data_IF_605647744142
#
_entry.id   IF_605647744142
#
_cell.length_a   1.000
_cell.length_b   1.000
_cell.length_c   1.000
_cell.angle_alpha   90.00
_cell.angle_beta   90.00
_cell.angle_gamma   90.00
#
_symmetry.space_group_name_H-M   'P 1'
#
loop_
_entity.id
_entity.type
_entity.pdbx_description
1 polymer ?
#
# COMPACT_ATOMS: atom_id res chain seq x y z
N UNK A 1 50.93 5.88 11.00
CA UNK A 1 50.30 5.16 10.14
C UNK A 1 50.18 4.29 10.83
N UNK A 2 48.46 3.96 10.07
CA UNK A 2 47.87 2.43 9.82
C UNK A 2 48.92 1.76 9.00
N UNK A 3 48.59 0.58 9.31
CA UNK A 3 49.70 -0.63 8.31
C UNK A 3 48.56 -0.71 6.95
N UNK A 4 49.27 -0.92 6.03
CA UNK A 4 48.43 -1.73 4.64
C UNK A 4 47.99 -2.62 5.17
N UNK A 5 47.76 -3.34 5.89
CA UNK A 5 47.42 -5.09 6.26
C UNK A 5 45.85 -4.15 6.72
N UNK A 6 46.02 -3.26 7.52
CA UNK A 6 44.91 -2.41 8.28
C UNK A 6 43.89 -2.06 7.22
N UNK A 7 44.62 -1.42 6.67
CA UNK A 7 43.96 -0.95 5.54
C UNK A 7 42.81 -1.22 4.45
N UNK A 8 44.19 -2.52 3.61
CA UNK A 8 43.09 -3.43 3.22
C UNK A 8 41.86 -4.14 4.13
N UNK A 9 42.37 -4.70 5.44
CA UNK A 9 41.53 -4.97 6.23
C UNK A 9 39.97 -4.36 5.89
N UNK A 10 39.90 -2.86 6.74
CA UNK A 10 38.80 -2.11 6.01
C UNK A 10 38.05 -2.01 4.89
N UNK A 11 39.19 -2.13 3.90
CA UNK A 11 38.78 -1.94 2.41
C UNK A 11 37.57 -2.95 2.27
N UNK A 12 38.46 -4.11 2.84
CA UNK A 12 37.20 -5.77 2.89
C UNK A 12 35.93 -5.90 3.42
N UNK A 13 36.38 -5.14 4.45
CA UNK A 13 34.91 -4.88 5.49
C UNK A 13 33.85 -3.98 4.80
N UNK A 14 34.33 -3.23 4.18
CA UNK A 14 33.34 -2.06 3.56
C UNK A 14 32.84 -2.54 2.53
N UNK A 15 33.59 -3.25 1.32
CA UNK A 15 33.36 -4.30 0.37
C UNK A 15 31.98 -5.58 1.23
N UNK A 16 32.11 -6.03 1.86
CA UNK A 16 31.31 -6.83 2.44
C UNK A 16 29.65 -5.66 2.83
N UNK A 17 30.01 -4.94 3.41
CA UNK A 17 28.83 -4.15 3.47
C UNK A 17 27.87 -3.53 2.46
N UNK A 18 28.92 -2.94 0.89
CA UNK A 18 28.49 -2.62 0.13
C UNK A 18 27.85 -3.72 -0.35
N UNK A 19 28.34 -4.86 -0.08
CA UNK A 19 27.95 -6.24 -1.36
C UNK A 19 26.05 -6.35 -0.86
N UNK A 20 26.35 -6.59 0.96
CA UNK A 20 24.91 -6.38 1.45
C UNK A 20 23.86 -5.70 1.05
N UNK A 21 24.29 -4.17 1.02
CA UNK A 21 23.33 -3.56 0.79
C UNK A 21 23.07 -3.81 -0.60
N UNK A 22 23.64 -4.00 -1.47
CA UNK A 22 23.42 -4.09 -2.80
C UNK A 22 22.25 -5.21 -2.95
N UNK A 23 22.86 -6.06 -2.49
CA UNK A 23 22.10 -7.85 -2.96
C UNK A 23 20.52 -7.44 -2.16
N UNK A 24 20.43 -6.94 -0.80
CA UNK A 24 19.33 -6.43 -0.54
C UNK A 24 18.42 -5.57 -1.08
N UNK A 25 18.69 -4.40 -1.27
CA UNK A 25 18.19 -3.63 -2.45
C UNK A 25 17.90 -4.52 -3.96
N UNK A 26 18.57 -5.17 -4.19
CA UNK A 26 18.36 -5.61 -5.32
C UNK A 26 17.54 -7.09 -5.56
N UNK A 27 17.24 -7.55 -4.23
CA UNK A 27 16.18 -8.52 -4.04
C UNK A 27 15.09 -7.95 -4.25
N UNK A 28 14.72 -6.88 -2.92
CA UNK A 28 13.57 -5.76 -2.65
C UNK A 28 12.78 -5.37 -3.37
N UNK A 29 13.92 -4.68 -4.86
CA UNK A 29 13.17 -4.66 -5.97
C UNK A 29 12.52 -5.35 -7.04
N UNK A 30 13.38 -6.73 -6.89
CA UNK A 30 13.03 -7.59 -7.76
C UNK A 30 11.37 -8.35 -7.53
N UNK A 31 11.75 -8.76 -5.72
CA UNK A 31 10.35 -8.81 -5.35
C UNK A 31 8.85 -8.47 -5.91
N UNK A 32 9.00 -6.91 -5.20
CA UNK A 32 8.30 -5.72 -5.19
C UNK A 32 7.63 -5.73 -7.06
N UNK A 33 8.82 -5.88 -7.87
CA UNK A 33 8.29 -6.10 -9.18
C UNK A 33 7.43 -7.21 -9.57
N UNK A 34 7.80 -7.99 -9.42
CA UNK A 34 7.11 -9.34 -8.92
C UNK A 34 5.66 -9.82 -8.86
N UNK A 35 5.30 -8.80 -7.93
CA UNK A 35 4.37 -8.86 -6.79
C UNK A 35 3.38 -7.74 -7.65
N UNK A 36 4.24 -7.01 -8.27
CA UNK A 36 3.00 -6.01 -9.20
C UNK A 36 2.86 -6.24 -10.30
N UNK A 37 3.90 -6.95 -11.09
CA UNK A 37 3.09 -7.69 -12.36
C UNK A 37 2.09 -8.99 -11.94
N UNK A 38 2.21 -9.79 -10.70
CA UNK A 38 1.16 -10.73 -10.27
C UNK A 38 -0.08 -10.09 -10.37
N UNK A 39 -0.17 -8.93 -9.31
CA UNK A 39 -1.57 -8.02 -8.92
C UNK A 39 -1.58 -7.41 -10.27
N UNK A 40 -0.94 -7.15 -11.08
CA UNK A 40 -1.71 -6.48 -12.91
C UNK A 40 -1.99 -7.67 -13.56
N UNK A 41 -1.52 -8.55 -13.59
CA UNK A 41 -1.80 -10.28 -14.36
C UNK A 41 -3.23 -10.75 -13.81
N UNK A 42 -3.91 -10.45 -12.68
CA UNK A 42 -4.76 -10.94 -11.84
C UNK A 42 -6.24 -9.74 -11.78
N UNK A 43 -5.80 -8.59 -12.16
CA UNK A 43 -6.67 -7.43 -12.14
C UNK A 43 -7.10 -6.71 -10.84
N UNK A 44 -5.83 -7.27 -9.88
CA UNK A 44 -6.24 -6.56 -8.68
C UNK A 44 -6.29 -4.77 -8.63
N UNK A 45 -6.84 -4.58 -7.63
CA UNK A 45 -7.37 -3.25 -7.26
C UNK A 45 -7.14 -2.96 -5.59
N UNK A 46 -6.11 -1.65 -5.71
CA UNK A 46 -6.04 -1.56 -3.80
C UNK A 46 -6.39 -0.16 -4.12
N UNK A 47 -6.65 0.48 -2.66
CA UNK A 47 -6.87 1.44 -2.30
C UNK A 47 -7.03 2.57 -3.16
N UNK A 48 -5.34 2.80 -3.67
CA UNK A 48 -5.26 3.19 -4.48
C UNK A 48 -6.11 3.84 -6.21
N UNK A 49 -6.46 3.09 -6.65
CA UNK A 49 -7.70 2.73 -7.28
C UNK A 49 -6.88 3.38 -9.09
N UNK A 50 -5.86 2.23 -9.11
CA UNK A 50 -5.04 2.72 -10.36
C UNK A 50 -4.36 1.22 -11.12
N UNK A 51 -5.74 0.44 -11.11
CA UNK A 51 -5.41 0.05 -12.44
C UNK A 51 -6.80 0.45 -13.61
N UNK A 52 -6.20 -0.23 -14.95
CA UNK A 52 -6.74 0.44 -15.72
C UNK A 52 -7.58 -0.51 -16.74
N UNK A 53 -7.49 -1.85 -16.16
CA UNK A 53 -7.68 -3.07 -16.78
C UNK A 53 -8.61 -4.04 -15.97
N UNK A 54 -9.54 -3.23 -14.86
CA UNK A 54 -10.56 -3.61 -14.30
C UNK A 54 -11.89 -2.67 -15.42
N UNK A 55 -13.10 -3.09 -14.79
CA UNK A 55 -14.20 -2.76 -15.56
C UNK A 55 -15.06 -1.50 -14.89
N UNK A 56 -15.21 -0.68 -15.55
CA UNK A 56 -15.72 1.02 -14.98
C UNK A 56 -16.69 0.69 -14.03
N UNK A 57 -17.45 -0.17 -14.27
CA UNK A 57 -18.72 0.16 -12.98
C UNK A 57 -18.41 -0.93 -11.81
N UNK A 58 -17.13 -1.82 -11.68
CA UNK A 58 -17.01 -2.28 -10.63
C UNK A 58 -15.52 -1.44 -10.07
N UNK A 59 -14.78 -0.48 -10.39
CA UNK A 59 -14.02 0.77 -10.56
C UNK A 59 -14.79 1.45 -9.62
N UNK A 60 -15.95 2.32 -10.17
CA UNK A 60 -16.74 3.24 -9.47
C UNK A 60 -17.25 2.75 -8.48
N UNK A 61 -17.40 1.34 -8.00
CA UNK A 61 -18.09 0.97 -7.19
C UNK A 61 -17.06 0.56 -5.71
N UNK A 62 -15.91 0.68 -6.32
CA UNK A 62 -14.66 0.32 -5.59
C UNK A 62 -14.18 1.70 -4.77
N UNK A 63 -14.00 2.45 -5.80
CA UNK A 63 -14.18 3.87 -5.46
C UNK A 63 -15.06 5.07 -4.20
N UNK A 64 -16.19 4.13 -4.43
CA UNK A 64 -17.51 5.03 -3.38
C UNK A 64 -16.89 4.02 -1.81
N UNK A 65 -16.49 2.40 -1.94
CA UNK A 65 -16.16 1.94 -1.04
C UNK A 65 -14.91 2.74 -0.15
N UNK A 66 -14.15 2.87 -1.08
CA UNK A 66 -12.43 3.05 -0.45
C UNK A 66 -12.75 4.77 -0.13
N UNK A 67 -12.98 5.73 -1.33
CA UNK A 67 -13.09 7.19 -0.86
C UNK A 67 -14.24 8.17 -0.91
N UNK A 68 -15.83 7.48 -1.49
CA UNK A 68 -16.65 8.06 -1.74
C UNK A 68 -17.70 7.53 -0.71
N UNK A 69 -19.48 7.17 -1.06
CA UNK A 69 -19.73 6.51 0.42
C UNK A 69 -21.13 6.00 -0.97
N UNK A 70 -20.94 4.64 -0.54
CA UNK A 70 -21.67 3.77 -0.95
C UNK A 70 -22.74 3.71 -1.09
N UNK A 71 -23.90 4.91 -2.31
CA UNK A 71 -25.45 4.83 -2.04
C UNK A 71 -26.28 4.29 -2.92
N UNK A 72 -27.66 4.44 -2.78
CA UNK A 72 -28.76 3.57 -3.67
C UNK A 72 -29.57 4.73 -4.28
N UNK A 73 -29.12 4.50 -5.52
CA UNK A 73 -30.00 6.23 -6.43
C UNK A 73 -31.60 5.75 -5.92
N UNK A 74 -32.13 7.04 -5.47
CA UNK A 74 -33.80 6.88 -5.91
C UNK A 74 -33.83 7.01 -7.43
N UNK A 75 -33.46 6.98 -8.42
CA UNK A 75 -33.46 6.73 -9.96
C UNK A 75 -33.93 4.92 -10.51
N UNK A 76 -33.17 4.41 -8.96
CA UNK A 76 -33.27 2.96 -9.44
C UNK A 76 -34.59 2.35 -9.10
N UNK A 77 -34.73 1.44 -9.35
CA UNK A 77 -36.11 0.48 -9.46
C UNK A 77 -35.70 -0.25 -8.04
N UNK A 78 -36.81 -0.62 -6.99
CA UNK A 78 -36.52 -1.53 -5.68
C UNK A 78 -35.77 -2.61 -6.10
N UNK A 79 -35.82 -3.38 -7.20
CA UNK A 79 -34.86 -4.37 -7.28
C UNK A 79 -33.70 -4.07 -8.00
N UNK A 80 -33.28 -2.89 -8.96
CA UNK A 80 -31.87 -2.56 -8.68
C UNK A 80 -31.16 -2.19 -7.26
N UNK A 81 -32.01 -1.32 -6.57
CA UNK A 81 -31.20 -0.92 -5.16
C UNK A 81 -31.16 -2.24 -4.41
N UNK A 82 -31.69 -3.42 -4.74
CA UNK A 82 -31.80 -4.34 -3.82
C UNK A 82 -30.36 -5.13 -4.28
N UNK A 83 -30.17 -5.49 -5.57
CA UNK A 83 -28.96 -5.74 -6.57
C UNK A 83 -27.93 -5.10 -6.01
N UNK A 84 -28.16 -3.70 -6.12
CA UNK A 84 -26.49 -2.91 -6.15
C UNK A 84 -25.93 -2.97 -4.46
N UNK A 85 -27.22 -2.86 -3.58
CA UNK A 85 -26.69 -3.23 -2.19
C UNK A 85 -25.77 -4.57 -1.59
N UNK A 86 -26.59 -6.11 -2.57
CA UNK A 86 -25.64 -7.28 -2.52
C UNK A 86 -24.37 -6.84 -3.22
N UNK A 87 -24.05 -6.27 -4.55
CA UNK A 87 -22.76 -6.23 -5.26
C UNK A 87 -22.02 -4.93 -3.81
N UNK A 88 -22.65 -4.52 -3.26
CA UNK A 88 -21.26 -3.68 -2.68
C UNK A 88 -21.08 -4.23 -1.11
N UNK A 89 -22.02 -5.51 -0.57
CA UNK A 89 -21.67 -6.20 0.09
C UNK A 89 -20.51 -7.43 -0.07
N UNK A 90 -20.86 -7.76 -1.51
CA UNK A 90 -20.14 -9.06 -2.13
C UNK A 90 -19.10 -8.55 -2.49
N UNK A 91 -18.48 -7.21 -2.98
CA UNK A 91 -17.60 -7.09 -3.56
C UNK A 91 -16.55 -6.25 -2.24
N UNK A 92 -17.34 -6.01 -1.06
CA UNK A 92 -16.45 -5.85 0.76
C UNK A 92 -16.02 -6.81 0.95
N UNK A 93 -17.40 -7.99 1.15
CA UNK A 93 -16.47 -9.24 1.83
C UNK A 93 -15.64 -9.58 0.98
N UNK A 94 -15.48 -9.88 -0.30
CA UNK A 94 -14.04 -10.38 -0.73
C UNK A 94 -12.72 -9.71 -0.64
N UNK A 95 -13.03 -8.71 -0.85
CA UNK A 95 -12.04 -7.55 -0.52
C UNK A 95 -11.78 -7.57 1.14
N UNK A 96 -12.07 -8.14 1.74
CA UNK A 96 -11.76 -7.92 3.35
C UNK A 96 -11.44 -9.33 4.05
N UNK A 97 -10.67 -9.67 4.15
CA UNK A 97 -10.84 -11.00 5.45
C UNK A 97 -11.11 -10.54 6.66
N UNK A 98 -11.78 -12.12 7.66
CA UNK A 98 -11.80 -11.73 8.82
C UNK A 98 -11.61 -10.79 9.89
N UNK A 99 -10.19 -11.09 9.51
CA UNK A 99 -8.96 -10.37 10.35
C UNK A 99 -8.46 -8.64 10.04
N UNK A 100 -9.42 -8.34 8.75
CA UNK A 100 -9.46 -7.21 8.65
C UNK A 100 -9.42 -5.95 9.33
N UNK A 101 -9.30 -4.83 9.69
CA UNK A 101 -9.83 -4.03 10.58
C UNK A 101 -10.77 -3.30 10.33
N UNK A 102 -11.13 -2.67 8.64
CA UNK A 102 -12.80 -2.50 8.76
C UNK A 102 -13.30 -3.54 8.26
N UNK A 103 -13.01 -4.67 8.51
CA UNK A 103 -14.43 -5.59 8.16
C UNK A 103 -15.75 -5.29 8.85
N UNK A 104 -15.18 -5.46 10.12
CA UNK A 104 -17.00 -5.40 10.72
C UNK A 104 -17.74 -4.43 10.37
N UNK A 105 -16.83 -3.06 10.39
CA UNK A 105 -17.80 -1.72 10.55
C UNK A 105 -18.01 -2.00 9.05
N UNK A 106 -17.55 -2.31 7.53
CA UNK A 106 -17.90 -1.62 6.69
C UNK A 106 -19.17 -3.28 6.52
N UNK A 107 -19.15 -4.22 7.02
CA UNK A 107 -20.24 -5.25 6.94
C UNK A 107 -21.46 -4.24 7.78
N UNK A 108 -21.03 -3.89 8.99
CA UNK A 108 -22.48 -3.09 9.44
C UNK A 108 -23.21 -1.86 8.54
N UNK A 109 -22.47 -1.01 7.67
CA UNK A 109 -22.70 -0.42 6.89
C UNK A 109 -23.13 -0.84 5.88
N UNK A 110 -22.32 -1.78 4.95
CA UNK A 110 -23.51 -2.45 4.06
C UNK A 110 -24.76 -3.45 4.17
N UNK A 111 -25.00 -3.86 5.57
CA UNK A 111 -25.86 -4.57 5.80
C UNK A 111 -27.20 -3.45 6.45
N UNK A 112 -26.84 -2.23 6.68
CA UNK A 112 -27.92 -1.41 6.43
C UNK A 112 -28.94 -0.73 5.27
N UNK A 113 -27.79 -0.70 4.31
CA UNK A 113 -28.23 -0.26 3.42
C UNK A 113 -29.12 -1.85 2.94
N UNK A 114 -28.59 -2.76 2.89
CA UNK A 114 -29.52 -4.13 2.34
C UNK A 114 -30.81 -3.87 3.09
N UNK A 115 -30.68 -3.74 4.58
CA UNK A 115 -31.99 -3.58 5.58
C UNK A 115 -33.09 -2.57 4.84
N UNK A 116 -32.45 -1.40 4.23
CA UNK A 116 -33.50 -0.48 4.31
C UNK A 116 -33.63 0.06 2.56
N UNK A 117 -32.61 -1.07 1.48
CA UNK A 117 -33.41 -0.61 0.12
C UNK A 117 -34.19 -0.08 -0.44
N UNK A 118 -35.48 -0.62 0.16
CA UNK A 118 -37.24 0.16 -0.50
C UNK A 118 -36.87 1.87 0.30
N UNK A 119 -36.52 2.50 1.33
CA UNK A 119 -36.60 3.63 1.69
C UNK A 119 -35.75 4.68 0.55
N UNK A 120 -36.34 6.03 0.18
CA UNK A 120 -35.25 7.10 -0.53
C UNK A 120 -33.50 7.29 0.74
N UNK A 121 -33.41 7.86 -0.65
CA UNK A 121 -31.80 7.57 -0.18
C UNK A 121 -31.61 8.67 1.13
N UNK A 122 -32.15 9.96 1.27
CA UNK A 122 -32.47 11.10 2.48
C UNK A 122 -33.04 10.01 3.77
N UNK A 123 -33.78 9.32 4.02
CA UNK A 123 -33.98 8.38 5.39
C UNK A 123 -32.85 7.59 5.32
N UNK A 124 -32.52 6.64 3.93
CA UNK A 124 -31.55 5.72 3.87
C UNK A 124 -29.93 6.18 4.83
N UNK A 125 -29.87 7.34 4.16
CA UNK A 125 -28.49 8.06 4.75
C UNK A 125 -28.59 8.35 6.32
N UNK A 126 -29.87 8.91 6.05
CA UNK A 126 -29.56 9.61 8.18
C UNK A 126 -29.71 7.85 8.96
N UNK A 127 -30.43 7.06 8.48
CA UNK A 127 -30.95 5.27 9.20
C UNK A 127 -29.30 4.75 9.45
N UNK A 128 -28.27 4.87 8.22
CA UNK A 128 -27.27 3.93 8.36
C UNK A 128 -26.19 5.24 8.57
N UNK A 129 -26.01 6.66 8.78
CA UNK A 129 -25.26 7.46 8.96
C UNK A 129 -24.14 7.10 10.19
N UNK A 130 -24.39 6.48 11.54
CA UNK A 130 -24.03 6.18 12.87
C UNK A 130 -22.90 5.00 11.75
N UNK A 131 -23.31 4.02 11.65
CA UNK A 131 -22.19 2.86 10.58
C UNK A 131 -21.39 3.55 9.75
N UNK A 132 -22.04 4.26 9.09
CA UNK A 132 -20.78 4.88 8.08
C UNK A 132 -19.71 5.34 8.34
N UNK A 133 -20.36 6.50 9.36
CA UNK A 133 -19.10 7.52 10.30
C UNK A 133 -17.81 6.24 11.14
N UNK A 134 -18.12 5.04 11.26
CA UNK A 134 -17.43 3.94 11.84
C UNK A 134 -16.72 3.73 11.04
N UNK A 135 -17.15 3.42 9.91
CA UNK A 135 -16.88 2.63 8.41
C UNK A 135 -15.61 3.22 8.32
N UNK A 136 -16.06 4.90 7.69
CA UNK A 136 -15.64 6.05 7.48
C UNK A 136 -13.85 6.57 7.97
N UNK A 137 -14.54 6.25 9.28
CA UNK A 137 -13.16 6.73 10.48
C UNK A 137 -12.16 5.30 10.29
N UNK A 138 -12.52 4.19 9.83
CA UNK A 138 -11.47 2.84 9.57
C UNK A 138 -10.78 3.08 8.27
N UNK A 139 -11.45 3.24 7.18
CA UNK A 139 -10.93 3.56 6.03
C UNK A 139 -10.04 4.46 5.71
N UNK A 140 -10.29 5.78 6.59
CA UNK A 140 -9.18 6.74 6.81
C UNK A 140 -8.53 6.48 6.90
N UNK A 141 -8.30 5.68 8.69
CA UNK A 141 -6.88 5.29 9.18
C UNK A 141 -6.07 4.56 8.32
N UNK A 142 -6.87 3.52 7.41
CA UNK A 142 -5.62 2.58 6.72
C UNK A 142 -5.27 3.61 5.40
N UNK A 143 -5.99 4.50 5.13
CA UNK A 143 -4.98 5.33 3.94
C UNK A 143 -4.23 6.51 4.62
N UNK A 144 -3.91 6.64 6.20
CA UNK A 144 -2.87 7.41 6.64
C UNK A 144 -2.25 6.69 6.69
N UNK A 145 -2.24 5.07 7.32
CA UNK A 145 -1.55 4.35 7.44
C UNK A 145 -0.82 4.23 6.24
N UNK A 146 -1.32 3.97 5.09
CA UNK A 146 -0.52 3.72 3.71
C UNK A 146 0.18 4.13 3.14
N UNK A 147 0.10 5.66 3.46
CA UNK A 147 0.58 7.28 3.40
C UNK A 147 1.99 6.82 4.24
N UNK A 148 1.93 6.87 5.55
CA UNK A 148 2.84 7.11 6.46
C UNK A 148 3.69 6.05 6.10
N UNK A 149 3.27 4.39 5.77
CA UNK A 149 4.63 3.44 5.47
C UNK A 149 4.68 3.94 3.85
N UNK A 150 4.30 4.33 3.17
CA UNK A 150 5.28 5.11 1.69
C UNK A 150 6.50 5.60 2.63
N UNK A 151 5.96 7.22 3.27
CA UNK A 151 6.81 7.63 3.67
C UNK A 151 7.85 6.79 4.28
N UNK A 152 7.92 6.44 5.09
CA UNK A 152 8.79 5.51 6.21
C UNK A 152 9.67 4.82 5.47
N UNK A 153 9.25 4.09 4.55
CA UNK A 153 10.30 3.21 3.72
C UNK A 153 11.05 4.22 2.20
N UNK A 154 10.22 5.28 1.97
CA UNK A 154 11.26 6.35 1.20
C UNK A 154 12.42 6.69 2.22
N UNK A 155 12.02 7.14 3.16
CA UNK A 155 13.48 7.76 4.30
C UNK A 155 14.60 6.79 4.87
N UNK A 156 14.04 5.28 5.08
CA UNK A 156 14.78 4.24 5.19
C UNK A 156 15.65 3.79 3.98
N UNK A 157 14.68 4.13 2.82
CA UNK A 157 15.24 3.67 1.64
C UNK A 157 17.05 4.78 1.54
N UNK A 158 16.30 6.20 1.95
CA UNK A 158 17.34 7.17 1.40
C UNK A 158 18.40 7.16 1.92
N UNK A 159 17.83 6.80 3.69
CA UNK A 159 19.32 6.93 4.53
C UNK A 159 20.65 5.54 4.18
N UNK A 160 19.93 4.43 3.91
CA UNK A 160 20.77 2.95 3.28
C UNK A 160 21.47 3.38 2.55
N UNK A 161 20.89 4.04 1.26
CA UNK A 161 21.69 4.53 0.06
C UNK A 161 22.83 5.51 0.21
N UNK A 162 22.20 6.73 1.23
CA UNK A 162 23.33 7.84 1.95
C UNK A 162 24.55 7.22 2.60
N UNK A 163 24.08 5.89 3.64
CA UNK A 163 25.39 5.10 4.18
C UNK A 163 26.17 4.49 3.03
N UNK A 164 25.52 3.69 2.01
CA UNK A 164 25.77 3.18 1.38
C UNK A 164 27.26 4.16 0.65
N UNK A 165 26.78 5.18 -0.10
CA UNK A 165 27.89 6.19 -0.89
C UNK A 165 28.86 6.79 0.28
N UNK A 166 28.43 6.93 1.43
CA UNK A 166 29.30 7.31 2.36
C UNK A 166 30.45 6.43 2.19
N UNK A 167 29.83 5.07 2.87
CA UNK A 167 31.12 4.03 2.37
C UNK A 167 31.82 3.67 1.40
N UNK A 168 31.25 3.66 -0.06
CA UNK A 168 31.72 3.88 -1.14
C UNK A 168 32.92 4.91 -1.02
N UNK A 169 32.63 6.67 -0.83
CA UNK A 169 33.34 7.44 -0.74
C UNK A 169 34.93 7.24 0.05
N UNK A 170 34.58 6.44 1.34
CA UNK A 170 35.48 6.44 2.35
C UNK A 170 36.64 4.90 1.34
N UNK A 171 36.30 3.81 0.89
CA UNK A 171 36.72 2.89 -0.12
C UNK A 171 37.48 3.32 -0.92
N UNK A 172 37.19 4.65 -1.97
CA UNK A 172 37.70 5.46 -2.75
C UNK A 172 39.07 5.49 -2.11
N UNK A 173 38.94 6.61 -0.95
CA UNK A 173 40.10 7.41 -0.65
C UNK A 173 41.22 6.27 0.45
N UNK A 174 40.90 5.29 0.76
CA UNK A 174 41.42 4.36 1.46
C UNK A 174 42.76 3.72 0.31
N UNK A 175 41.57 3.21 -0.71
CA UNK A 175 42.29 2.67 -1.83
C UNK A 175 43.70 3.74 -2.96
N UNK A 176 43.37 5.09 -2.45
CA UNK A 176 44.01 5.79 -2.74
C UNK A 176 45.44 6.06 -1.97
N UNK A 177 45.36 6.16 -0.32
CA UNK A 177 46.34 5.81 0.23
C UNK A 177 47.34 4.40 0.08
N UNK A 178 46.58 3.73 0.16
CA UNK A 178 47.63 2.41 -0.67
C UNK A 178 47.94 2.26 -2.01
N UNK A 179 47.68 3.70 -2.56
CA UNK A 179 48.38 3.55 -4.04
C UNK A 179 49.64 4.53 -3.77
N UNK A 180 49.72 5.09 -3.11
CA UNK A 180 50.74 6.22 -2.41
C UNK A 180 51.83 5.82 -1.74
N UNK A 181 51.74 4.61 -1.09
CA UNK A 181 52.40 3.87 -0.30
C UNK A 181 53.64 3.07 -1.23
N UNK A 182 53.12 2.76 -2.37
CA UNK A 182 53.86 2.36 -3.26
C UNK A 182 55.23 2.49 -4.25
N UNK A 183 54.92 4.05 -3.61
CA UNK A 183 56.12 5.13 -4.42
C UNK A 183 56.92 5.53 -3.35
#
# INVERSE_FOLDING_TARGET
MASDDAIRSEVASIDSRLKQWFLFRRVQAERAMSIKKLLEDNNFIGLACNSKTVDVADQVMWTDIVKGRPELEDSLSVNAREMKADMYMDIFTQSCDIDHACRLPGSKYFQCLQNNFTLDRKTRSERCESAFGVFDSCRKNLQLQQAANIQDALRRQQHQDDVAKELFNKRIELTKQLSTSQH
#
